data_IF_975089913697
#
_entry.id   IF_975089913697
#
_cell.length_a   1.000
_cell.length_b   1.000
_cell.length_c   1.000
_cell.angle_alpha   90.00
_cell.angle_beta   90.00
_cell.angle_gamma   90.00
#
_symmetry.space_group_name_H-M   'P 1'
#
loop_
_entity.id
_entity.type
_entity.pdbx_description
1 polymer ?
#
# COMPACT_ATOMS: atom_id res chain seq x y z
N UNK A 1 7.75 -18.73 15.78
CA UNK A 1 6.02 -18.22 15.74
C UNK A 1 6.38 -16.66 15.97
N UNK A 2 5.47 -15.93 15.20
CA UNK A 2 5.69 -14.14 15.41
C UNK A 2 5.17 -13.97 16.61
N UNK A 3 5.41 -13.77 17.75
CA UNK A 3 5.45 -13.02 18.66
C UNK A 3 4.32 -11.56 18.37
N UNK A 4 3.30 -11.48 19.15
CA UNK A 4 2.48 -10.53 18.80
C UNK A 4 2.72 -9.03 19.95
N UNK A 5 3.55 -9.86 20.74
CA UNK A 5 3.80 -8.83 22.16
C UNK A 5 5.56 -8.27 21.74
N UNK A 6 6.21 -8.68 20.72
CA UNK A 6 7.47 -8.29 20.31
C UNK A 6 7.48 -6.91 19.35
N UNK A 7 7.85 -5.95 19.49
CA UNK A 7 7.84 -4.81 18.33
C UNK A 7 8.20 -5.43 17.21
N UNK A 8 9.34 -5.72 17.29
CA UNK A 8 10.14 -6.18 16.03
C UNK A 8 9.65 -7.37 15.47
N UNK A 9 9.03 -8.30 15.56
CA UNK A 9 8.06 -9.13 14.77
C UNK A 9 7.11 -8.15 14.24
N UNK A 10 6.26 -7.38 14.73
CA UNK A 10 5.58 -6.58 14.49
C UNK A 10 5.56 -5.76 13.47
N UNK A 11 7.10 -4.95 13.31
CA UNK A 11 7.38 -3.99 12.49
C UNK A 11 8.25 -4.88 11.10
N UNK A 12 8.49 -5.85 11.85
CA UNK A 12 9.07 -6.87 10.31
C UNK A 12 7.13 -7.25 9.50
N UNK A 13 6.02 -7.08 10.04
CA UNK A 13 4.73 -7.58 9.49
C UNK A 13 4.64 -6.39 8.38
N UNK A 14 4.61 -5.68 9.45
CA UNK A 14 4.21 -4.53 8.54
C UNK A 14 4.97 -3.49 7.36
N UNK A 15 6.55 -4.06 7.58
CA UNK A 15 7.53 -3.59 6.24
C UNK A 15 7.31 -4.64 5.12
N UNK A 16 7.00 -5.89 5.30
CA UNK A 16 6.67 -6.95 4.01
C UNK A 16 4.86 -6.51 3.61
N UNK A 17 4.14 -5.85 4.57
CA UNK A 17 2.82 -6.43 4.15
C UNK A 17 2.50 -4.77 3.58
N UNK A 18 3.01 -3.56 3.44
CA UNK A 18 2.94 -2.27 3.44
C UNK A 18 2.91 -2.32 1.60
N UNK A 19 4.28 -2.43 0.78
CA UNK A 19 4.59 -3.28 -0.18
C UNK A 19 3.61 -4.12 -1.13
N UNK A 20 3.49 -5.17 -0.60
CA UNK A 20 2.56 -6.33 -0.86
C UNK A 20 0.95 -5.69 -1.39
N UNK A 21 0.79 -5.17 0.28
CA UNK A 21 -0.95 -4.37 -0.52
C UNK A 21 -0.63 -3.38 -1.41
N UNK A 22 0.17 -2.23 -2.09
CA UNK A 22 0.30 -1.19 -2.82
C UNK A 22 0.24 -2.01 -3.86
N UNK A 23 1.08 -2.80 -4.23
CA UNK A 23 1.10 -3.59 -5.24
C UNK A 23 -0.34 -4.15 -6.25
N UNK A 24 -0.66 -4.93 -5.23
CA UNK A 24 -2.02 -5.60 -5.68
C UNK A 24 -3.22 -4.35 -5.48
N UNK A 25 -3.56 -3.61 -5.56
CA UNK A 25 -3.86 -2.11 -5.30
C UNK A 25 -3.74 -1.39 -6.52
N UNK A 26 -2.62 -1.46 -7.00
CA UNK A 26 -1.83 -0.86 -8.21
C UNK A 26 -2.19 -2.15 -9.23
N UNK A 27 -2.05 -3.04 -8.94
CA UNK A 27 -2.79 -4.26 -10.52
C UNK A 27 -4.29 -4.38 -10.14
N UNK A 28 -5.08 -4.24 -9.11
CA UNK A 28 -6.42 -4.37 -8.99
C UNK A 28 -6.81 -2.52 -10.08
N UNK A 29 -6.17 -1.57 -9.62
CA UNK A 29 -6.13 -0.11 -10.30
C UNK A 29 -6.41 -0.59 -12.23
N UNK A 30 -5.21 -1.13 -12.47
CA UNK A 30 -5.07 -1.13 -13.96
C UNK A 30 -5.91 -2.19 -14.49
N UNK A 31 -6.08 -3.36 -14.05
CA UNK A 31 -6.94 -4.39 -13.91
C UNK A 31 -8.65 -3.72 -14.04
N UNK A 32 -9.01 -2.75 -13.33
CA UNK A 32 -10.09 -2.01 -13.19
C UNK A 32 -10.31 -0.84 -14.39
N UNK A 33 -9.25 -0.46 -14.65
CA UNK A 33 -9.01 0.55 -15.93
C UNK A 33 -9.25 -0.10 -17.07
N UNK A 34 -8.70 -1.11 -17.15
CA UNK A 34 -8.49 -1.99 -18.68
C UNK A 34 -9.74 -3.02 -18.75
N UNK A 35 -10.53 -3.22 -18.02
CA UNK A 35 -11.13 -4.38 -18.13
C UNK A 35 -12.79 -4.20 -19.03
N UNK A 36 -12.76 -4.78 -20.22
CA UNK A 36 -14.31 -4.43 -20.95
C UNK A 36 -15.37 -4.62 -19.95
N UNK A 37 -16.23 -3.65 -20.38
CA UNK A 37 -17.87 -3.60 -19.49
C UNK A 37 -18.57 -4.52 -20.43
N UNK A 38 -19.47 -5.48 -20.22
CA UNK A 38 -20.01 -5.95 -20.89
C UNK A 38 -21.70 -5.09 -21.33
N UNK A 39 -21.40 -4.44 -20.10
CA UNK A 39 -22.70 -3.39 -20.51
C UNK A 39 -22.58 -2.31 -21.05
N UNK A 40 -21.50 -1.53 -21.61
CA UNK A 40 -20.81 -0.69 -22.27
C UNK A 40 -20.20 -0.85 -23.70
N UNK A 41 -20.67 -1.76 -24.18
CA UNK A 41 -20.42 -2.19 -25.68
C UNK A 41 -19.10 -2.84 -25.47
N UNK A 42 -18.64 -3.67 -24.16
CA UNK A 42 -17.30 -4.02 -24.47
C UNK A 42 -16.46 -3.04 -24.52
N UNK A 43 -16.47 -1.53 -24.12
CA UNK A 43 -15.25 -0.81 -23.90
C UNK A 43 -14.93 -0.92 -22.25
N UNK A 44 -13.96 0.12 -22.35
CA UNK A 44 -12.75 0.11 -20.85
C UNK A 44 -13.04 1.19 -20.61
N UNK A 45 -13.53 1.20 -19.08
CA UNK A 45 -13.61 2.30 -17.78
C UNK A 45 -12.72 3.28 -18.57
N UNK A 46 -11.37 3.06 -18.74
CA UNK A 46 -10.35 3.74 -19.41
C UNK A 46 -10.99 4.92 -20.35
N UNK A 47 -11.26 3.76 -21.34
CA UNK A 47 -12.29 4.23 -23.00
C UNK A 47 -13.03 4.97 -22.69
N UNK A 48 -13.76 4.99 -21.82
CA UNK A 48 -15.48 5.34 -21.28
C UNK A 48 -14.82 7.13 -21.19
N UNK A 49 -14.18 6.60 -20.28
CA UNK A 49 -13.62 8.04 -19.57
C UNK A 49 -12.83 9.13 -20.62
N UNK A 50 -11.79 8.71 -21.69
CA UNK A 50 -11.22 9.42 -22.94
C UNK A 50 -12.39 9.59 -23.98
N UNK A 51 -13.31 8.95 -24.05
CA UNK A 51 -14.92 8.98 -24.88
C UNK A 51 -15.36 10.13 -24.49
N UNK A 52 -15.72 10.48 -23.15
CA UNK A 52 -15.85 12.09 -23.00
C UNK A 52 -15.48 12.82 -23.66
N UNK A 53 -16.51 13.99 -24.04
CA UNK A 53 -15.57 15.18 -24.37
C UNK A 53 -15.12 15.80 -23.14
N UNK A 54 -14.02 16.61 -23.44
CA UNK A 54 -13.37 17.03 -22.35
C UNK A 54 -13.79 18.78 -22.36
N UNK A 55 -14.47 19.28 -23.21
CA UNK A 55 -14.61 20.57 -23.30
C UNK A 55 -16.03 20.78 -23.75
N UNK A 56 -17.10 21.47 -23.24
CA UNK A 56 -17.96 22.24 -24.00
C UNK A 56 -19.09 21.89 -24.80
N UNK A 57 -19.97 21.15 -23.75
CA UNK A 57 -21.30 21.01 -24.36
C UNK A 57 -21.61 22.25 -23.44
N UNK A 58 -22.34 23.34 -24.16
CA UNK A 58 -23.05 24.47 -23.75
C UNK A 58 -24.43 24.19 -22.80
N UNK A 59 -24.84 23.48 -23.56
CA UNK A 59 -25.71 22.86 -23.74
C UNK A 59 -26.95 21.34 -22.99
N UNK A 60 -25.54 21.22 -21.69
CA UNK A 60 -26.50 20.09 -20.96
C UNK A 60 -27.06 21.24 -19.82
N UNK A 61 -28.16 20.50 -19.48
CA UNK A 61 -29.25 20.93 -18.26
C UNK A 61 -28.84 20.42 -17.22
N UNK A 62 -27.41 19.42 -17.21
CA UNK A 62 -26.56 18.78 -15.68
C UNK A 62 -25.50 19.77 -15.19
N UNK A 63 -24.91 20.64 -16.36
CA UNK A 63 -23.55 21.57 -16.24
C UNK A 63 -23.62 21.97 -14.91
N UNK A 64 -23.13 21.44 -14.01
CA UNK A 64 -22.63 22.10 -12.57
C UNK A 64 -21.80 22.88 -13.35
N UNK A 65 -21.60 23.91 -12.25
CA UNK A 65 -20.51 25.34 -12.99
C UNK A 65 -19.14 24.43 -12.39
N UNK A 66 -17.82 24.81 -12.72
CA UNK A 66 -16.55 24.17 -12.46
C UNK A 66 -15.95 24.66 -10.97
N UNK A 67 -16.75 25.34 -10.31
CA UNK A 67 -16.79 25.90 -9.05
C UNK A 67 -17.45 25.02 -8.32
N UNK A 68 -18.48 24.26 -8.69
CA UNK A 68 -19.04 23.26 -7.98
C UNK A 68 -18.11 22.19 -6.77
N UNK A 69 -18.61 22.70 -5.92
CA UNK A 69 -18.03 21.95 -4.90
C UNK A 69 -16.52 22.22 -4.40
N UNK A 70 -15.94 23.43 -5.37
CA UNK A 70 -14.81 24.26 -4.82
C UNK A 70 -15.28 25.26 -3.57
N UNK A 71 -14.19 24.52 -2.20
CA UNK A 71 -14.34 25.66 -1.08
C UNK A 71 -13.12 26.33 -1.64
N UNK A 72 -13.44 27.35 -1.75
CA UNK A 72 -12.93 28.96 -2.43
C UNK A 72 -12.17 28.93 -0.72
N UNK A 73 -12.96 29.04 0.18
CA UNK A 73 -12.78 29.51 1.43
C UNK A 73 -11.92 28.40 2.31
N UNK A 74 -11.80 26.98 1.78
CA UNK A 74 -11.78 25.81 2.83
C UNK A 74 -10.19 26.16 2.90
N UNK A 75 -9.63 25.55 3.59
CA UNK A 75 -8.19 24.83 4.07
C UNK A 75 -7.72 23.99 2.63
N UNK A 76 -6.90 24.65 2.17
CA UNK A 76 -5.69 24.27 1.13
C UNK A 76 -5.40 22.88 1.12
N UNK A 77 -6.17 21.85 1.00
CA UNK A 77 -5.89 20.49 0.78
C UNK A 77 -4.40 20.26 0.88
N UNK A 78 -3.73 20.28 1.63
CA UNK A 78 -2.02 20.02 1.37
C UNK A 78 -1.99 18.42 0.86
N UNK A 79 -3.14 17.61 0.95
CA UNK A 79 -2.48 16.16 0.30
C UNK A 79 -2.71 16.18 -1.11
N UNK A 80 -1.19 16.25 -1.83
CA UNK A 80 -0.82 16.28 -3.32
C UNK A 80 -2.49 14.62 -3.49
N UNK A 81 -2.61 14.62 -5.03
CA UNK A 81 -3.28 13.81 -5.62
C UNK A 81 -2.56 11.92 -5.09
N UNK A 82 -1.63 12.44 -4.86
CA UNK A 82 -0.92 10.95 -4.38
C UNK A 82 -1.59 10.90 -2.58
N UNK A 83 -1.43 10.52 -2.50
CA UNK A 83 -1.81 9.12 -1.18
C UNK A 83 -0.34 9.07 0.15
N UNK A 84 0.08 9.54 0.33
CA UNK A 84 1.27 8.83 0.71
C UNK A 84 1.56 8.73 2.64
N UNK A 85 1.48 7.25 2.23
CA UNK A 85 1.06 6.19 3.87
C UNK A 85 2.30 6.49 4.09
N UNK A 86 2.02 7.47 5.70
CA UNK A 86 3.41 7.46 6.25
C UNK A 86 4.02 6.06 6.81
N UNK A 87 5.79 6.05 6.68
CA UNK A 87 6.40 4.63 6.78
C UNK A 87 6.03 4.29 8.62
N UNK A 88 5.83 3.29 8.78
CA UNK A 88 5.63 2.92 9.78
C UNK A 88 6.99 2.87 11.05
N UNK A 89 6.92 3.82 12.20
CA UNK A 89 7.92 4.39 13.15
C UNK A 89 8.01 3.03 14.41
N UNK A 90 9.46 2.70 14.54
CA UNK A 90 9.09 2.00 15.97
C UNK A 90 9.81 3.13 16.73
N UNK A 91 9.11 2.94 17.80
CA UNK A 91 9.62 3.56 18.96
C UNK A 91 11.06 3.69 19.07
N UNK A 92 11.92 3.05 19.04
CA UNK A 92 13.18 2.58 19.15
C UNK A 92 13.86 2.82 17.27
N UNK A 93 15.18 3.47 17.74
CA UNK A 93 16.01 3.42 15.77
C UNK A 93 16.79 2.07 16.02
N UNK A 94 16.22 1.72 14.37
CA UNK A 94 16.73 0.54 14.29
C UNK A 94 18.45 0.47 13.88
N UNK A 95 18.80 -0.85 14.93
CA UNK A 95 20.11 -0.86 14.66
C UNK A 95 20.36 -1.81 13.44
N UNK A 96 21.69 -1.49 13.11
CA UNK A 96 22.36 -2.47 11.76
C UNK A 96 22.06 -3.72 11.47
N UNK A 97 21.98 -4.53 12.84
CA UNK A 97 21.58 -5.94 13.43
C UNK A 97 20.71 -6.01 12.67
N UNK A 98 19.31 -5.12 13.09
CA UNK A 98 17.74 -5.31 13.27
C UNK A 98 17.73 -5.33 11.49
N UNK A 99 18.16 -4.16 11.43
CA UNK A 99 18.12 -3.97 9.52
C UNK A 99 18.43 -5.58 8.38
N UNK A 100 19.63 -5.81 9.11
CA UNK A 100 20.17 -6.91 8.45
C UNK A 100 19.16 -8.67 8.81
N UNK A 101 18.25 -8.13 10.15
CA UNK A 101 17.26 -9.35 9.91
C UNK A 101 15.66 -9.06 9.68
N UNK A 102 15.82 -7.73 9.14
CA UNK A 102 14.31 -7.63 8.00
C UNK A 102 14.04 -8.80 6.96
N UNK A 103 13.46 -8.76 6.85
CA UNK A 103 13.08 -9.99 5.37
C UNK A 103 12.76 -9.01 4.15
N UNK A 104 13.23 -9.51 2.99
CA UNK A 104 12.87 -8.60 1.67
C UNK A 104 11.69 -8.41 0.87
N UNK A 105 11.15 -7.21 1.09
CA UNK A 105 9.85 -6.55 0.70
C UNK A 105 9.35 -7.32 -0.51
N UNK A 106 10.64 -7.63 -1.80
CA UNK A 106 9.97 -7.35 -2.77
C UNK A 106 9.38 -9.14 -3.60
N UNK A 107 10.18 -9.92 -2.49
CA UNK A 107 9.31 -11.68 -2.61
C UNK A 107 7.93 -11.58 -1.95
N UNK A 108 7.38 -13.01 -2.64
CA UNK A 108 6.07 -13.15 -2.32
C UNK A 108 5.75 -13.02 -0.35
N UNK A 109 4.90 -12.87 -0.11
CA UNK A 109 5.14 -12.74 1.39
C UNK A 109 4.99 -13.59 2.01
N UNK A 110 4.33 -14.93 1.55
CA UNK A 110 5.05 -16.46 1.73
C UNK A 110 6.13 -17.00 2.31
N UNK A 111 6.76 -16.54 1.28
CA UNK A 111 8.35 -16.62 1.08
C UNK A 111 9.02 -15.92 2.08
N UNK A 112 8.62 -14.41 2.27
CA UNK A 112 9.30 -13.29 3.39
C UNK A 112 8.78 -14.33 4.58
N UNK A 113 7.80 -13.84 4.99
CA UNK A 113 7.55 -15.02 6.45
C UNK A 113 8.35 -15.97 6.77
N UNK A 114 7.94 -16.79 5.65
CA UNK A 114 8.84 -17.86 6.18
C UNK A 114 10.70 -17.86 6.38
N UNK A 115 10.93 -17.30 5.25
CA UNK A 115 12.13 -16.38 5.69
C UNK A 115 12.38 -16.72 7.26
N UNK A 116 11.94 -15.05 7.40
CA UNK A 116 11.95 -14.55 8.74
C UNK A 116 11.76 -15.79 9.69
N UNK A 117 10.11 -16.28 10.39
CA UNK A 117 10.05 -17.15 11.03
C UNK A 117 11.10 -18.24 10.74
N UNK A 118 12.29 -18.82 10.21
CA UNK A 118 13.41 -19.59 10.24
C UNK A 118 14.42 -19.16 10.69
N UNK A 119 14.38 -17.35 10.70
CA UNK A 119 15.66 -16.78 11.29
C UNK A 119 15.10 -16.02 12.74
N UNK A 120 14.07 -16.01 13.00
CA UNK A 120 13.86 -16.02 14.31
C UNK A 120 13.53 -17.32 15.36
N UNK A 121 13.51 -18.30 14.93
CA UNK A 121 13.60 -18.78 15.71
C UNK A 121 14.65 -19.58 16.17
N UNK A 122 16.07 -19.05 14.91
CA UNK A 122 17.37 -19.80 15.35
C UNK A 122 17.56 -18.56 16.71
N UNK A 123 17.35 -17.46 16.68
CA UNK A 123 17.71 -16.52 17.19
C UNK A 123 17.31 -16.75 19.07
N UNK A 124 15.92 -17.04 18.75
CA UNK A 124 15.23 -17.60 20.27
C UNK A 124 16.13 -18.68 21.09
N UNK A 125 16.38 -19.60 19.90
CA UNK A 125 16.99 -20.58 20.43
C UNK A 125 18.74 -20.38 20.51
N UNK A 126 19.64 -20.02 19.69
CA UNK A 126 20.78 -19.25 20.86
C UNK A 126 20.81 -18.40 21.99
N UNK A 127 19.92 -17.29 22.23
CA UNK A 127 19.55 -16.93 23.09
C UNK A 127 19.48 -17.87 24.40
N UNK A 128 18.98 -18.63 24.57
CA UNK A 128 18.01 -19.88 25.43
C UNK A 128 19.47 -20.43 25.65
N UNK A 129 20.24 -20.71 24.98
CA UNK A 129 21.65 -21.73 25.09
C UNK A 129 22.48 -20.85 25.82
N UNK A 130 22.82 -19.82 25.37
CA UNK A 130 23.63 -18.85 26.53
C UNK A 130 22.72 -18.16 27.78
N UNK A 131 21.73 -18.66 27.88
CA UNK A 131 21.35 -17.99 29.41
C UNK A 131 21.42 -19.20 30.51
N UNK A 132 21.87 -20.56 30.12
CA UNK A 132 22.43 -21.34 30.91
C UNK A 132 23.47 -21.86 31.08
N UNK A 133 24.08 -20.81 31.29
CA UNK A 133 25.73 -20.92 31.84
C UNK A 133 25.72 -19.77 32.96
#
# INVERSE_FOLDING_TARGET
MMNPDEEMDLFALHWIYVPQVQKHLQTFKEAWNHHKMRTEGNQTPMQLWLSQPREGNEDDPTRVDNDYGIDWTGSHNPYSENVTVPQTQLPHRLTEADVAMLPNPDIPLSAALHGYCKYSKRNYRAKLEHTII
#
